data_IF_721559412780
#
_entry.id   IF_721559412780
#
_cell.length_a   1.000
_cell.length_b   1.000
_cell.length_c   1.000
_cell.angle_alpha   90.00
_cell.angle_beta   90.00
_cell.angle_gamma   90.00
#
_symmetry.space_group_name_H-M   'P 1'
#
loop_
_entity.id
_entity.type
_entity.pdbx_description
1 polymer ?
#
# COMPACT_ATOMS: atom_id res chain seq x y z
N UNK A 1 -12.33 -10.19 -19.15
CA UNK A 1 -12.09 -8.86 -19.35
C UNK A 1 -10.86 -8.31 -19.68
N UNK A 2 -10.82 -7.37 -20.72
CA UNK A 2 -8.94 -7.04 -21.82
C UNK A 2 -9.33 -5.89 -20.42
N UNK A 3 -8.20 -5.94 -20.26
CA UNK A 3 -8.15 -4.39 -18.57
C UNK A 3 -6.70 -3.41 -19.91
N UNK A 4 -7.68 -2.07 -20.59
CA UNK A 4 -6.60 -1.44 -20.63
C UNK A 4 -5.69 -0.76 -20.10
N UNK A 5 -4.61 -0.98 -20.21
CA UNK A 5 -3.53 0.05 -19.64
C UNK A 5 -3.59 1.42 -20.14
N UNK A 6 -3.74 2.40 -18.82
CA UNK A 6 -3.15 3.41 -19.82
C UNK A 6 -2.18 3.55 -20.23
N UNK A 7 -1.87 3.67 -21.73
CA UNK A 7 -0.95 3.84 -22.74
C UNK A 7 0.21 5.12 -22.63
N UNK A 8 -1.09 6.31 -21.81
CA UNK A 8 0.18 8.13 -21.84
C UNK A 8 1.51 7.92 -21.15
N UNK A 9 2.12 8.78 -21.64
CA UNK A 9 3.76 8.84 -21.03
C UNK A 9 3.41 9.43 -19.77
N UNK A 10 3.58 8.67 -18.84
CA UNK A 10 3.95 9.11 -17.44
C UNK A 10 3.00 8.42 -16.50
N UNK A 11 1.89 7.85 -17.01
CA UNK A 11 1.01 6.83 -15.55
C UNK A 11 1.26 5.72 -15.69
N UNK A 12 2.78 5.06 -15.27
CA UNK A 12 2.12 3.92 -15.61
C UNK A 12 1.51 3.09 -14.20
N UNK A 13 0.55 2.10 -13.82
CA UNK A 13 -0.09 1.89 -12.82
C UNK A 13 0.87 0.22 -12.38
N UNK A 14 1.09 0.50 -11.05
CA UNK A 14 1.48 -0.94 -10.53
C UNK A 14 0.56 -1.85 -10.24
N UNK A 15 0.64 -2.72 -10.66
CA UNK A 15 -0.49 -3.65 -10.50
C UNK A 15 -0.15 -4.87 -9.40
N UNK A 16 -0.93 -4.80 -8.65
CA UNK A 16 -1.63 -6.29 -8.22
C UNK A 16 -0.76 -6.14 -6.41
N UNK A 17 -2.21 -6.30 -5.66
CA UNK A 17 -2.35 -6.99 -4.32
C UNK A 17 -3.71 -7.70 -4.05
N UNK A 18 -3.75 -8.60 -3.27
CA UNK A 18 -4.73 -9.82 -3.11
C UNK A 18 -5.65 -9.24 -2.37
N UNK A 19 -6.78 -9.13 -3.03
CA UNK A 19 -8.24 -8.36 -1.79
C UNK A 19 -9.13 -9.57 -1.39
N UNK A 20 -8.73 -10.89 -1.41
CA UNK A 20 -9.09 -12.03 -0.53
C UNK A 20 -8.91 -11.67 1.21
N UNK A 21 -8.98 -12.68 1.86
CA UNK A 21 -8.97 -12.84 3.12
C UNK A 21 -7.39 -13.32 3.62
N UNK A 22 -6.93 -13.38 2.74
CA UNK A 22 -4.81 -13.37 2.39
C UNK A 22 -4.60 -12.36 2.03
N UNK A 23 -5.51 -10.91 2.42
CA UNK A 23 -4.56 -9.86 2.35
C UNK A 23 -4.13 -9.59 3.03
N UNK A 24 -3.51 -9.81 4.05
CA UNK A 24 -3.10 -10.00 5.15
C UNK A 24 -1.66 -10.39 5.10
N UNK A 25 -1.38 -10.77 4.43
CA UNK A 25 -0.23 -11.53 3.80
C UNK A 25 0.81 -10.59 2.68
N UNK A 26 1.00 -9.23 3.10
CA UNK A 26 1.38 -8.53 2.53
C UNK A 26 3.14 -8.62 2.54
N UNK A 27 3.78 -9.65 1.29
CA UNK A 27 4.53 -9.89 1.58
C UNK A 27 5.65 -8.58 0.98
N UNK A 28 6.48 -8.42 1.03
CA UNK A 28 7.71 -7.66 -0.02
C UNK A 28 7.37 -7.91 -1.43
N UNK A 29 7.21 -9.12 -1.59
CA UNK A 29 6.63 -10.15 -2.82
C UNK A 29 6.13 -9.20 -3.69
N UNK A 30 4.83 -8.68 -3.05
CA UNK A 30 3.71 -8.22 -4.00
C UNK A 30 4.05 -6.44 -3.91
N UNK A 31 4.81 -5.80 -3.20
CA UNK A 31 5.63 -4.64 -3.65
C UNK A 31 6.65 -4.71 -4.88
N UNK A 32 7.09 -5.95 -4.34
CA UNK A 32 8.47 -6.05 -5.71
C UNK A 32 7.50 -6.34 -6.97
N UNK A 33 6.58 -6.93 -6.74
CA UNK A 33 6.18 -7.30 -7.94
C UNK A 33 5.43 -6.24 -8.83
N UNK A 34 4.97 -5.09 -8.08
CA UNK A 34 4.64 -3.60 -8.35
C UNK A 34 5.38 -3.00 -8.74
N UNK A 35 6.84 -3.20 -8.21
CA UNK A 35 7.90 -2.04 -8.43
C UNK A 35 8.58 -2.48 -9.96
N UNK A 36 8.58 -3.68 -9.51
CA UNK A 36 9.23 -4.51 -11.29
C UNK A 36 7.92 -4.08 -12.23
N UNK A 37 6.59 -4.06 -12.24
CA UNK A 37 6.15 -4.07 -13.34
C UNK A 37 5.35 -2.54 -13.67
N UNK A 38 6.13 -1.76 -12.45
CA UNK A 38 6.19 -0.23 -13.15
C UNK A 38 7.27 0.26 -14.35
N UNK A 39 8.40 -0.92 -14.11
CA UNK A 39 9.46 -0.87 -15.20
C UNK A 39 9.05 -1.38 -16.00
N UNK A 40 8.33 -1.96 -16.42
CA UNK A 40 8.29 -2.87 -17.47
C UNK A 40 7.67 -2.63 -18.81
N UNK A 41 8.08 -2.83 -19.39
CA UNK A 41 7.85 -2.95 -20.86
C UNK A 41 6.65 -3.61 -21.71
N UNK A 42 5.77 -3.10 -22.17
CA UNK A 42 5.09 -4.44 -23.36
C UNK A 42 5.41 -4.36 -24.38
N UNK A 43 5.47 -5.94 -24.86
CA UNK A 43 5.89 -6.24 -26.07
C UNK A 43 4.55 -6.24 -26.89
N UNK A 44 4.14 -5.51 -27.54
CA UNK A 44 2.77 -5.77 -28.82
C UNK A 44 3.44 -6.38 -29.78
N UNK A 45 4.37 -7.07 -30.23
CA UNK A 45 4.34 -8.05 -31.72
C UNK A 45 5.23 -9.36 -31.51
N UNK A 46 5.62 -9.28 -30.03
CA UNK A 46 5.96 -10.48 -29.67
C UNK A 46 4.91 -11.21 -28.42
N UNK A 47 5.22 -11.53 -27.69
CA UNK A 47 4.40 -12.10 -26.35
C UNK A 47 3.08 -11.71 -26.15
N UNK A 48 2.55 -10.63 -26.40
CA UNK A 48 1.59 -9.87 -26.16
C UNK A 48 1.76 -9.43 -24.44
N UNK A 49 2.63 -9.37 -23.67
CA UNK A 49 2.95 -9.77 -22.37
C UNK A 49 3.69 -8.46 -21.91
N UNK A 50 3.61 -7.92 -20.39
CA UNK A 50 4.59 -6.79 -19.95
C UNK A 50 5.89 -7.73 -19.67
N UNK A 51 6.88 -7.29 -19.72
CA UNK A 51 8.42 -7.38 -19.96
C UNK A 51 9.40 -6.79 -18.99
N UNK A 52 10.38 -7.06 -18.28
CA UNK A 52 11.60 -6.19 -17.84
C UNK A 52 12.96 -6.98 -18.32
N UNK A 53 13.84 -6.02 -19.04
CA UNK A 53 14.65 -6.91 -19.25
C UNK A 53 15.90 -6.62 -17.71
N UNK A 54 16.63 -8.13 -17.68
CA UNK A 54 17.41 -8.30 -16.45
C UNK A 54 18.52 -7.48 -16.50
N UNK A 55 19.33 -6.47 -17.35
CA UNK A 55 20.02 -5.37 -16.99
C UNK A 55 19.29 -3.93 -16.45
N UNK A 56 17.60 -3.78 -16.77
CA UNK A 56 16.95 -2.76 -16.49
C UNK A 56 16.34 -3.25 -14.86
N UNK A 57 16.31 -4.80 -14.35
CA UNK A 57 16.32 -4.79 -13.12
C UNK A 57 17.08 -4.59 -12.52
N UNK A 58 18.60 -4.84 -12.85
CA UNK A 58 20.21 -4.67 -11.90
C UNK A 58 20.12 -3.29 -11.68
N UNK A 59 19.79 -2.33 -12.62
CA UNK A 59 20.00 -0.75 -12.68
C UNK A 59 18.41 -0.02 -11.06
N UNK A 60 17.73 -0.88 -11.52
CA UNK A 60 16.15 -0.53 -10.46
C UNK A 60 16.76 -1.15 -8.61
N UNK A 61 17.25 -2.18 -8.63
CA UNK A 61 17.27 -3.35 -7.78
C UNK A 61 18.16 -2.70 -6.51
N UNK A 62 19.20 -1.42 -6.41
CA UNK A 62 19.08 -0.97 -5.80
C UNK A 62 18.42 -0.28 -5.12
N UNK A 63 17.93 0.71 -5.89
CA UNK A 63 16.66 2.12 -5.36
C UNK A 63 15.47 1.11 -4.19
N UNK A 64 15.17 0.03 -4.83
CA UNK A 64 14.10 -0.71 -4.05
C UNK A 64 14.63 -1.15 -2.80
N UNK A 65 16.02 -2.17 -3.04
CA UNK A 65 16.54 -2.33 -1.62
C UNK A 65 16.62 -1.48 -0.30
N UNK A 66 17.07 -0.28 -1.13
CA UNK A 66 17.00 0.51 0.06
C UNK A 66 15.98 1.18 0.47
N UNK A 67 14.95 1.46 0.03
CA UNK A 67 14.02 2.02 -0.07
C UNK A 67 12.77 1.33 1.17
N UNK A 68 13.50 -0.80 0.58
CA UNK A 68 12.36 -0.93 1.70
C UNK A 68 12.95 -1.65 2.83
N UNK A 69 15.12 -1.04 3.08
CA UNK A 69 15.51 -1.40 4.22
C UNK A 69 16.00 -2.88 4.26
N UNK A 70 16.09 -3.66 3.12
CA UNK A 70 16.04 -5.09 3.03
C UNK A 70 17.25 -5.38 2.63
N UNK A 71 17.80 -6.64 2.63
CA UNK A 71 19.30 -6.67 1.76
C UNK A 71 18.80 -7.20 0.58
N UNK A 72 19.92 -7.25 -0.87
CA UNK A 72 19.60 -7.41 -1.76
C UNK A 72 19.76 -9.18 -2.02
N UNK A 73 19.82 -9.60 -1.13
CA UNK A 73 19.62 -11.49 -1.06
C UNK A 73 18.22 -11.61 -0.69
N UNK A 74 17.89 -10.70 0.24
CA UNK A 74 16.21 -11.07 0.33
C UNK A 74 15.29 -10.68 -0.61
N UNK A 75 15.53 -9.43 -1.23
CA UNK A 75 15.02 -9.02 -2.49
C UNK A 75 14.83 -10.49 -3.56
N UNK A 76 16.25 -10.61 -3.95
CA UNK A 76 16.58 -11.48 -4.63
C UNK A 76 15.88 -12.83 -4.24
N UNK A 77 15.41 -13.48 -3.22
CA UNK A 77 14.54 -14.68 -2.38
C UNK A 77 13.28 -14.28 -2.90
N UNK A 78 12.60 -13.08 -2.86
CA UNK A 78 11.07 -12.72 -3.03
C UNK A 78 11.22 -12.59 -4.76
N UNK A 79 11.75 -11.97 -5.33
CA UNK A 79 11.69 -12.20 -6.74
C UNK A 79 11.86 -13.92 -7.35
N UNK A 80 12.79 -14.49 -6.48
CA UNK A 80 12.23 -16.43 -6.31
C UNK A 80 10.82 -16.70 -6.48
N UNK A 81 10.34 -15.77 -5.32
CA UNK A 81 9.33 -16.43 -4.31
C UNK A 81 7.73 -16.38 -5.50
N UNK A 82 8.24 -15.13 -6.34
CA UNK A 82 7.32 -14.52 -7.69
C UNK A 82 7.35 -15.62 -9.04
N UNK A 83 8.43 -16.06 -8.96
CA UNK A 83 9.02 -16.88 -10.32
C UNK A 83 7.95 -18.63 -9.75
N UNK A 84 8.14 -18.77 -8.24
CA UNK A 84 7.84 -20.04 -8.12
C UNK A 84 6.50 -19.82 -8.01
N UNK A 85 5.62 -18.66 -7.58
CA UNK A 85 3.91 -18.05 -7.47
C UNK A 85 3.67 -18.35 -8.75
N UNK A 86 4.68 -18.20 -9.87
CA UNK A 86 4.17 -18.36 -11.91
C UNK A 86 3.43 -16.90 -11.43
N UNK A 87 3.62 -16.16 -11.18
CA UNK A 87 3.54 -14.36 -11.61
C UNK A 87 4.14 -13.81 -12.69
N UNK A 88 5.78 -14.21 -12.09
CA UNK A 88 6.67 -13.61 -13.05
C UNK A 88 7.24 -14.96 -13.78
N UNK A 89 7.60 -14.80 -15.06
CA UNK A 89 8.16 -16.04 -15.82
C UNK A 89 9.77 -15.85 -16.35
N UNK A 90 10.73 -16.36 -16.26
CA UNK A 90 12.50 -15.90 -16.97
C UNK A 90 12.11 -16.11 -17.83
N UNK A 91 12.58 -15.43 -18.95
CA UNK A 91 12.88 -15.72 -20.53
C UNK A 91 14.32 -16.17 -20.31
N UNK A 92 15.42 -16.92 -20.49
CA UNK A 92 16.69 -17.43 -20.16
C UNK A 92 17.39 -16.72 -21.59
N UNK A 93 16.38 -17.07 -22.87
CA UNK A 93 16.84 -16.67 -23.75
C UNK A 93 16.94 -14.83 -24.58
N UNK A 94 16.17 -14.29 -23.74
CA UNK A 94 15.78 -12.79 -24.08
C UNK A 94 16.73 -12.15 -22.71
N UNK A 95 16.94 -12.46 -21.94
CA UNK A 95 17.59 -12.48 -20.78
C UNK A 95 16.41 -10.96 -19.84
N UNK A 96 15.12 -11.86 -19.79
CA UNK A 96 13.99 -10.73 -19.48
C UNK A 96 13.57 -11.69 -18.60
N UNK A 97 12.69 -10.74 -17.75
CA UNK A 97 11.22 -11.67 -16.73
C UNK A 97 9.93 -10.56 -17.29
N UNK A 98 9.16 -12.08 -17.81
CA UNK A 98 8.01 -11.81 -18.11
C UNK A 98 6.81 -11.92 -17.16
N UNK A 99 5.75 -11.07 -17.38
CA UNK A 99 4.78 -10.59 -16.50
C UNK A 99 3.60 -11.50 -16.74
N UNK A 100 2.85 -12.11 -15.63
CA UNK A 100 1.71 -13.08 -15.63
C UNK A 100 0.67 -12.33 -15.29
N UNK A 101 -0.07 -11.37 -16.06
CA UNK A 101 -1.22 -10.60 -15.28
C UNK A 101 -2.96 -11.68 -14.86
N UNK A 102 -2.92 -12.50 -15.56
CA UNK A 102 -4.34 -12.71 -15.99
C UNK A 102 -4.89 -13.14 -14.74
N UNK A 103 -4.67 -13.97 -13.44
CA UNK A 103 -5.39 -14.50 -12.46
C UNK A 103 -5.65 -13.88 -10.87
N UNK A 104 -5.28 -12.57 -10.75
CA UNK A 104 -5.13 -12.48 -9.21
C UNK A 104 -5.87 -11.05 -8.97
N UNK A 105 -6.87 -11.45 -7.89
CA UNK A 105 -7.51 -9.94 -7.50
C UNK A 105 -6.08 -8.91 -7.30
N UNK A 106 -6.48 -7.68 -7.04
CA UNK A 106 -5.65 -6.27 -7.88
C UNK A 106 -6.51 -5.25 -6.73
N UNK A 107 -5.14 -4.62 -6.52
CA UNK A 107 -5.99 -3.24 -6.33
C UNK A 107 -4.44 -2.27 -7.40
N UNK A 108 -5.16 -1.40 -7.84
CA UNK A 108 -4.79 -0.57 -8.52
C UNK A 108 -3.62 0.49 -7.92
N UNK A 109 -2.63 0.98 -8.44
CA UNK A 109 -1.64 1.65 -7.65
C UNK A 109 -0.79 2.57 -8.29
N UNK A 110 -1.16 3.77 -8.89
CA UNK A 110 -0.52 5.07 -9.14
C UNK A 110 1.38 4.78 -9.24
N UNK A 111 1.75 4.29 -10.09
CA UNK A 111 3.80 4.04 -10.39
C UNK A 111 4.13 4.98 -9.67
N UNK A 112 4.00 6.48 -9.67
CA UNK A 112 4.89 7.42 -9.63
C UNK A 112 4.87 7.51 -7.93
N UNK A 113 3.44 7.22 -7.49
CA UNK A 113 3.03 7.41 -6.04
C UNK A 113 4.03 6.14 -5.37
N UNK A 114 3.66 5.06 -6.02
CA UNK A 114 4.13 4.09 -5.68
C UNK A 114 6.44 4.13 -5.60
N UNK A 115 6.65 4.43 -6.62
CA UNK A 115 8.11 5.05 -6.55
C UNK A 115 8.68 6.00 -5.85
N UNK A 116 7.46 6.89 -5.30
CA UNK A 116 7.91 7.91 -4.11
C UNK A 116 7.97 7.34 -3.32
N UNK A 117 6.61 6.12 -2.61
CA UNK A 117 6.66 5.27 -1.08
C UNK A 117 7.78 4.60 -0.98
N UNK A 118 8.07 3.55 -1.79
CA UNK A 118 9.28 3.11 -1.75
C UNK A 118 10.68 3.84 -1.51
N UNK A 119 10.87 5.07 -1.96
CA UNK A 119 11.88 5.59 -1.96
C UNK A 119 12.02 6.44 -0.67
N UNK A 120 11.06 6.81 -0.24
CA UNK A 120 10.64 7.90 1.20
C UNK A 120 10.25 7.22 2.39
N UNK A 121 9.73 6.05 2.13
CA UNK A 121 9.18 5.60 3.47
C UNK A 121 9.22 4.27 3.96
N UNK A 122 9.08 3.54 5.10
CA UNK A 122 9.51 2.50 5.03
C UNK A 122 8.30 1.70 4.74
N UNK A 123 8.81 0.56 4.76
CA UNK A 123 7.64 -0.98 4.82
C UNK A 123 6.38 -0.52 5.46
N UNK A 124 6.14 -0.35 6.73
CA UNK A 124 4.65 -0.38 6.96
C UNK A 124 3.97 0.50 7.04
N UNK A 125 4.49 1.97 6.49
CA UNK A 125 4.17 3.31 5.90
C UNK A 125 3.52 2.62 4.66
N UNK A 126 4.17 2.07 3.62
CA UNK A 126 3.11 1.67 2.68
C UNK A 126 2.12 0.49 3.04
N UNK A 127 2.43 -0.63 3.56
CA UNK A 127 1.27 -1.25 3.77
C UNK A 127 -0.01 -0.76 4.28
N UNK A 128 0.48 0.09 5.45
CA UNK A 128 -0.85 0.86 5.74
C UNK A 128 -1.98 1.51 5.29
N UNK A 129 -0.82 2.59 4.11
CA UNK A 129 -1.24 3.22 3.07
C UNK A 129 -2.16 2.68 2.29
N UNK A 130 -1.49 1.13 1.67
CA UNK A 130 -2.29 0.48 0.59
C UNK A 130 -3.87 -0.25 1.15
N UNK A 131 -3.55 -0.51 2.57
CA UNK A 131 -4.15 -0.83 3.30
C UNK A 131 -6.02 0.01 3.36
N UNK A 132 -5.24 1.23 3.61
CA UNK A 132 -6.10 2.51 3.98
C UNK A 132 -7.05 2.27 2.34
N UNK A 133 -5.77 2.99 1.51
CA UNK A 133 -6.79 2.83 -0.04
C UNK A 133 -7.53 1.81 -0.40
N UNK A 134 -7.19 0.54 0.00
CA UNK A 134 -8.22 -0.81 -0.23
C UNK A 134 -9.74 -0.40 0.09
N UNK A 135 -9.34 -0.14 1.58
CA UNK A 135 -10.90 0.14 2.20
C UNK A 135 -11.57 1.23 1.89
N UNK A 136 -10.64 2.45 1.86
CA UNK A 136 -11.12 3.56 1.25
C UNK A 136 -12.05 3.57 -0.12
N UNK A 137 -11.39 3.18 -1.01
CA UNK A 137 -12.18 2.31 -2.13
C UNK A 137 -13.28 1.26 -2.36
N UNK A 138 -13.29 0.73 -1.39
CA UNK A 138 -14.57 -0.56 -1.26
C UNK A 138 -15.29 0.03 -0.01
N UNK A 139 -15.06 1.23 0.38
CA UNK A 139 -16.79 1.71 1.29
C UNK A 139 -17.11 3.09 0.48
N UNK A 140 -16.35 3.18 -0.38
CA UNK A 140 -16.83 5.10 -1.31
C UNK A 140 -17.06 4.58 -2.72
N UNK A 141 -17.38 3.58 -2.85
CA UNK A 141 -17.65 2.87 -4.47
C UNK A 141 -18.97 3.07 -4.13
N UNK A 142 -19.32 1.98 -5.83
CA UNK A 142 -21.20 3.03 -5.59
C UNK A 142 -21.82 2.08 -4.82
N UNK A 143 -21.34 1.07 -4.65
CA UNK A 143 -22.13 -0.30 -3.74
C UNK A 143 -22.47 0.52 -2.38
N UNK A 144 -21.74 1.10 -1.81
CA UNK A 144 -22.15 1.96 -0.10
C UNK A 144 -22.01 3.35 -0.26
N UNK A 145 -22.27 3.90 -1.22
CA UNK A 145 -22.26 6.00 -1.26
C UNK A 145 -22.19 6.56 0.41
N UNK A 146 -21.05 6.25 0.70
CA UNK A 146 -20.06 6.38 1.94
C UNK A 146 -19.30 7.43 1.02
N UNK A 147 -18.41 8.48 1.40
CA UNK A 147 -17.53 9.45 1.09
C UNK A 147 -16.23 9.45 1.97
N UNK A 148 -16.32 8.46 3.31
CA UNK A 148 -15.34 8.00 4.16
C UNK A 148 -15.00 6.61 4.49
N UNK A 149 -13.87 6.49 5.44
CA UNK A 149 -14.04 5.27 5.57
C UNK A 149 -13.61 5.11 7.13
N UNK A 150 -14.34 4.96 8.22
CA UNK A 150 -13.92 4.48 9.98
C UNK A 150 -13.17 3.76 10.01
N UNK A 151 -11.96 3.47 10.91
CA UNK A 151 -11.64 2.71 11.11
C UNK A 151 -10.56 3.02 12.86
N UNK A 152 -10.14 1.96 13.53
CA UNK A 152 -9.54 1.96 14.59
C UNK A 152 -8.37 1.43 14.51
N UNK A 153 -7.33 1.94 15.26
CA UNK A 153 -5.75 1.61 15.78
C UNK A 153 -5.52 0.18 15.71
N UNK A 154 -6.79 -0.67 16.60
CA UNK A 154 -7.06 -1.90 16.40
C UNK A 154 -6.83 -2.95 15.38
N UNK A 155 -7.72 -2.19 14.49
CA UNK A 155 -7.84 -2.73 13.23
C UNK A 155 -6.91 -2.89 12.15
N UNK A 156 -6.17 -1.60 12.00
CA UNK A 156 -5.11 -1.34 11.28
C UNK A 156 -3.84 -2.41 12.24
N UNK A 157 -3.19 -2.68 13.57
CA UNK A 157 -2.37 -3.29 13.90
C UNK A 157 -2.87 -4.76 13.61
N UNK A 158 -3.92 -5.16 13.41
CA UNK A 158 -4.77 -6.57 13.51
C UNK A 158 -4.85 -6.89 11.95
N UNK A 159 -5.05 -6.24 11.55
CA UNK A 159 -5.43 -6.34 9.79
C UNK A 159 -4.79 -5.81 8.77
N UNK A 160 -3.99 -4.65 9.38
CA UNK A 160 -2.79 -4.55 7.96
C UNK A 160 -1.54 -5.19 8.51
N UNK A 161 -1.32 -5.19 9.76
CA UNK A 161 0.39 -5.16 10.56
C UNK A 161 0.40 -6.67 11.08
N UNK A 162 -0.86 -7.21 11.22
CA UNK A 162 -1.10 -8.92 11.70
C UNK A 162 -0.06 -8.34 13.22
N UNK A 163 -0.20 -7.82 13.66
CA UNK A 163 0.28 -7.96 15.50
C UNK A 163 -1.23 -8.90 15.99
N UNK A 164 -0.48 -10.04 16.55
CA UNK A 164 -1.69 -11.00 17.68
C UNK A 164 -1.96 -9.99 18.63
N UNK A 165 -3.22 -10.72 18.75
CA UNK A 165 -3.97 -9.65 20.25
C UNK A 165 -3.42 -10.30 21.56
N UNK A 166 -1.99 -10.81 21.48
CA UNK A 166 -1.65 -11.81 23.15
C UNK A 166 -1.10 -10.46 23.15
N UNK A 167 -0.23 -9.65 22.61
CA UNK A 167 -0.01 -8.16 23.26
C UNK A 167 -0.21 -6.64 23.55
N UNK A 168 -1.20 -5.88 24.23
CA UNK A 168 -1.50 -4.71 24.24
C UNK A 168 0.16 -3.68 24.31
N UNK A 169 1.23 -3.78 23.29
CA UNK A 169 1.92 -3.53 22.47
C UNK A 169 1.68 -2.16 22.92
N UNK A 170 1.96 -1.05 23.24
CA UNK A 170 1.93 0.53 23.81
C UNK A 170 2.73 1.05 22.49
N UNK A 171 3.89 0.19 22.59
CA UNK A 171 4.94 0.83 21.25
C UNK A 171 4.18 0.43 19.69
N UNK A 172 3.61 -0.63 19.95
CA UNK A 172 3.11 -0.50 18.00
C UNK A 172 2.02 0.45 18.27
N UNK A 173 1.53 0.29 19.40
CA UNK A 173 0.26 1.51 18.81
C UNK A 173 0.72 3.27 18.68
N UNK A 174 1.54 3.48 19.38
CA UNK A 174 2.58 4.58 19.05
C UNK A 174 3.49 4.95 17.43
N UNK A 175 3.82 3.46 17.66
CA UNK A 175 4.74 3.26 15.92
C UNK A 175 3.50 3.80 14.76
N UNK A 176 2.09 2.80 14.85
CA UNK A 176 1.07 3.30 13.92
C UNK A 176 0.63 4.70 14.02
N UNK A 177 0.58 5.07 15.01
CA UNK A 177 -0.03 6.81 14.91
C UNK A 177 1.10 7.98 14.40
N UNK A 178 2.17 7.64 14.60
CA UNK A 178 3.93 8.23 13.57
C UNK A 178 3.75 7.81 12.18
N UNK A 179 3.27 6.37 11.85
CA UNK A 179 3.08 6.18 10.17
C UNK A 179 1.16 6.74 9.99
N UNK A 180 0.51 7.20 10.98
CA UNK A 180 -0.12 8.11 10.39
C UNK A 180 -0.42 9.33 10.29
N UNK A 181 -0.01 10.15 11.32
CA UNK A 181 1.19 11.10 11.16
C UNK A 181 2.36 11.39 10.22
N UNK A 182 2.75 10.91 10.16
CA UNK A 182 3.75 10.43 8.22
C UNK A 182 2.84 10.35 7.29
N UNK A 183 2.06 9.77 6.91
CA UNK A 183 1.03 10.03 6.10
C UNK A 183 0.58 10.76 5.83
N UNK A 184 -0.41 11.53 6.84
CA UNK A 184 -0.82 12.94 6.88
C UNK A 184 -0.25 13.91 6.47
N UNK A 185 1.44 14.43 7.35
CA UNK A 185 2.16 15.24 6.63
C UNK A 185 2.41 15.06 5.55
N UNK A 186 2.49 13.64 4.30
CA UNK A 186 2.85 14.00 3.21
C UNK A 186 1.95 14.25 2.00
N UNK A 187 0.46 14.59 3.11
CA UNK A 187 -0.81 14.78 1.74
C UNK A 187 -1.10 13.81 1.10
N UNK A 188 -1.14 12.29 2.30
CA UNK A 188 -1.36 11.52 1.43
C UNK A 188 -2.76 10.48 2.04
N UNK A 189 -3.56 11.22 3.13
CA UNK A 189 -3.93 11.10 3.81
C UNK A 189 -4.87 12.14 4.31
N UNK A 190 -5.88 12.43 4.46
CA UNK A 190 -6.61 13.28 5.57
C UNK A 190 -7.64 12.39 6.72
N UNK A 191 -7.64 12.91 7.94
CA UNK A 191 -8.34 11.78 8.84
C UNK A 191 -8.68 12.83 9.74
N UNK A 192 -9.61 12.41 10.24
CA UNK A 192 -11.05 13.28 11.59
C UNK A 192 -10.86 12.56 12.42
N UNK A 193 -11.13 12.88 14.11
CA UNK A 193 -11.84 12.28 14.44
C UNK A 193 -13.15 12.01 14.74
N UNK A 194 -13.90 10.78 14.62
CA UNK A 194 -15.29 10.94 14.69
C UNK A 194 -15.76 9.51 16.37
N UNK A 195 -16.60 9.52 16.29
CA UNK A 195 -16.91 8.77 17.39
C UNK A 195 -18.42 7.80 16.77
N UNK A 196 -18.62 6.99 17.19
CA UNK A 196 -19.74 5.77 16.68
C UNK A 196 -20.56 4.93 17.83
N UNK A 197 -21.98 4.91 17.83
CA UNK A 197 -22.39 4.46 18.64
C UNK A 197 -21.80 2.50 18.52
N UNK A 198 -21.38 2.11 20.20
CA UNK A 198 -22.21 0.35 19.73
C UNK A 198 -23.26 0.45 20.40
N UNK A 199 -23.56 -1.49 20.20
CA UNK A 199 -25.01 -2.04 20.05
C UNK A 199 -25.49 -1.70 21.60
N UNK A 200 -24.46 -1.31 22.35
CA UNK A 200 -25.51 -1.24 23.59
C UNK A 200 -25.16 0.51 24.11
N UNK A 201 -25.38 1.15 22.86
CA UNK A 201 -25.33 2.82 23.42
C UNK A 201 -24.52 3.50 23.83
N UNK A 202 -23.34 2.58 24.34
CA UNK A 202 -21.99 3.31 24.38
C UNK A 202 -20.92 4.12 23.22
N UNK A 203 -20.70 5.05 23.42
CA UNK A 203 -19.52 6.13 22.14
C UNK A 203 -18.74 5.57 22.04
N UNK A 204 -17.54 5.08 21.44
CA UNK A 204 -16.34 5.09 21.26
C UNK A 204 -15.90 5.46 19.89
N UNK A 205 -14.64 6.03 20.08
CA UNK A 205 -13.74 6.98 19.30
C UNK A 205 -13.15 6.14 18.02
N UNK A 206 -13.34 6.49 16.77
CA UNK A 206 -13.03 6.00 15.64
C UNK A 206 -11.77 6.74 15.04
N UNK A 207 -10.93 6.59 14.00
CA UNK A 207 -10.18 7.42 12.95
C UNK A 207 -11.42 7.88 11.75
N UNK A 208 -11.65 8.91 11.10
CA UNK A 208 -12.26 8.61 9.91
C UNK A 208 -11.51 9.38 8.30
N UNK A 209 -11.01 8.44 8.07
CA UNK A 209 -10.45 8.97 6.23
C UNK A 209 -11.53 9.44 5.18
N UNK A 210 -11.02 10.74 5.32
CA UNK A 210 -11.96 11.32 4.52
C UNK A 210 -11.09 11.61 3.08
N UNK A 211 -9.83 11.59 3.31
CA UNK A 211 -9.21 11.66 1.68
C UNK A 211 -8.02 10.33 1.64
N UNK A 212 -8.00 10.42 0.90
CA UNK A 212 -6.42 9.48 0.06
C UNK A 212 -6.09 9.97 -1.02
N UNK A 213 -4.56 10.31 -1.09
CA UNK A 213 -4.85 10.53 -2.68
C UNK A 213 -4.30 8.83 -3.43
N UNK A 214 -4.38 8.85 -4.15
CA UNK A 214 -4.27 7.85 -5.56
C UNK A 214 -3.36 7.96 -6.43
N UNK A 215 -2.84 9.45 -6.70
CA UNK A 215 -2.09 9.52 -7.46
C UNK A 215 -1.12 10.54 -6.58
N UNK A 216 0.43 11.00 -7.09
CA UNK A 216 1.24 11.53 -6.95
C UNK A 216 0.72 12.86 -7.10
N UNK A 217 0.08 13.41 -7.87
CA UNK A 217 -0.35 15.36 -7.91
C UNK A 217 -1.19 14.91 -7.17
N UNK A 218 -2.44 14.15 -6.51
CA UNK A 218 -3.62 14.45 -5.54
C UNK A 218 -3.23 14.90 -4.17
N UNK A 219 -1.79 14.62 -3.92
CA UNK A 219 -1.44 15.26 -2.81
C UNK A 219 -1.13 16.43 -2.02
N UNK A 220 -1.95 16.51 -0.92
CA UNK A 220 -2.13 17.86 -0.07
C UNK A 220 -0.63 18.23 -0.22
N UNK A 221 -0.59 19.77 -1.21
CA UNK A 221 0.79 20.54 -0.92
C UNK A 221 1.15 21.14 0.33
N UNK A 222 0.09 21.38 0.97
CA UNK A 222 0.39 22.61 2.26
C UNK A 222 -0.37 21.74 3.17
N UNK A 223 0.10 21.00 4.36
CA UNK A 223 -0.58 20.53 5.27
C UNK A 223 0.28 20.84 6.40
N UNK A 224 -1.38 21.56 7.49
CA UNK A 224 -0.62 22.26 8.69
C UNK A 224 -0.69 20.94 9.31
N UNK A 225 0.65 20.80 9.98
CA UNK A 225 0.85 19.52 10.78
C UNK A 225 -0.05 19.57 11.93
N UNK A 226 -0.28 21.10 12.64
CA UNK A 226 -1.30 20.86 13.71
C UNK A 226 -2.33 20.37 13.52
N UNK A 227 -2.68 20.40 12.04
CA UNK A 227 -4.45 19.31 12.42
C UNK A 227 -4.48 17.86 12.25
N UNK A 228 -2.99 17.39 12.09
CA UNK A 228 -3.07 16.38 12.91
C UNK A 228 -2.46 15.57 13.66
N UNK A 229 -2.10 16.68 14.91
CA UNK A 229 -1.22 16.38 16.45
C UNK A 229 -2.28 15.19 16.64
N UNK A 230 -3.03 15.09 16.88
CA UNK A 230 -4.25 14.92 17.66
C UNK A 230 -3.75 12.83 17.37
N UNK A 231 -3.10 12.49 16.33
CA UNK A 231 -2.68 11.22 15.51
C UNK A 231 -1.65 10.66 16.60
N UNK A 232 -0.96 12.10 16.96
CA UNK A 232 0.38 11.29 18.02
C UNK A 232 -0.07 11.27 19.37
N UNK A 233 -1.89 11.46 19.93
CA UNK A 233 -2.01 11.14 21.01
C UNK A 233 -1.79 12.44 22.01
N UNK A 234 -2.04 13.56 22.09
CA UNK A 234 -1.83 14.59 22.30
C UNK A 234 -2.90 15.54 23.04
N UNK A 235 -3.69 14.88 23.32
CA UNK A 235 -5.50 15.24 24.09
C UNK A 235 -6.21 14.18 24.20
N UNK A 236 -6.42 14.50 25.69
CA UNK A 236 -7.03 14.06 26.90
C UNK A 236 -8.41 12.48 27.13
N UNK A 237 -8.35 12.26 25.31
CA UNK A 237 -9.30 11.39 25.24
C UNK A 237 -9.12 10.04 25.16
N UNK A 238 -7.47 9.71 25.46
CA UNK A 238 -7.25 8.24 25.46
C UNK A 238 -7.23 7.52 26.86
N UNK A 239 -7.74 8.02 28.19
CA UNK A 239 -7.94 7.64 29.37
C UNK A 239 -9.41 7.00 29.77
N UNK A 240 -9.96 6.63 29.40
CA UNK A 240 -11.31 6.07 29.03
C UNK A 240 -11.46 4.27 28.30
N UNK A 241 -10.42 4.14 28.81
CA UNK A 241 -10.92 2.08 28.24
C UNK A 241 -9.63 1.40 29.15
N UNK A 242 -10.30 0.91 30.18
CA UNK A 242 -9.63 -0.03 31.30
C UNK A 242 -10.89 -1.70 30.75
#
# INVERSE_FOLDING_TARGET
MAFDFPTGPGENYARRISLGDDFMNWAIDDLLYGYLFYHATYDKEGTQQHYLQDYKWRSIRPAFVKGMGVSARTVSNHLDKLIERGLITRDEKKQRYLFNCETVPYIWLNGSLLRYLITTANNNVIIIYIYLLSKYRYFTGDDYQQDYFDFTLKDLLEKALKYSNKSHNMNAVKNLRIILFDLAKRGLIEVEQAEKLNRDGTNYHVFRLTFIAETFGERKRIVDENNFKFLLGGTSLDNSTE
#
